data_IF_356186560864
#
_entry.id   IF_356186560864
#
_cell.length_a   1.000
_cell.length_b   1.000
_cell.length_c   1.000
_cell.angle_alpha   90.00
_cell.angle_beta   90.00
_cell.angle_gamma   90.00
#
_symmetry.space_group_name_H-M   'P 1'
#
loop_
_entity.id
_entity.type
_entity.pdbx_description
1 polymer ?
#
# COMPACT_ATOMS: atom_id res chain seq x y z
N UNK A 1 22.56 0.63 1.97
CA UNK A 1 21.44 1.88 2.18
C UNK A 1 21.28 2.16 3.42
N UNK A 2 21.30 3.37 3.74
CA UNK A 2 21.01 4.11 4.75
C UNK A 2 19.70 3.49 5.85
N UNK A 3 19.01 2.93 5.18
CA UNK A 3 17.60 2.79 5.38
C UNK A 3 17.89 0.72 6.02
N UNK A 4 18.70 0.60 6.06
CA UNK A 4 19.08 -1.06 6.32
C UNK A 4 18.26 -2.05 5.37
N UNK A 5 18.22 -1.58 4.15
CA UNK A 5 16.96 -2.32 3.40
C UNK A 5 18.36 -3.15 2.70
N UNK A 6 17.80 -4.44 2.43
CA UNK A 6 18.50 -5.91 1.80
C UNK A 6 17.64 -6.11 0.86
N UNK A 7 18.15 -6.60 0.14
CA UNK A 7 18.03 -7.21 -1.73
C UNK A 7 18.58 -8.80 -1.53
N UNK A 8 17.51 -9.69 -1.80
CA UNK A 8 17.88 -11.20 -2.30
C UNK A 8 18.41 -10.92 -3.59
N UNK A 9 17.62 -10.23 -4.31
CA UNK A 9 18.14 -10.41 -6.23
C UNK A 9 18.02 -9.22 -6.44
N UNK A 10 19.09 -8.48 -7.90
CA UNK A 10 18.69 -7.34 -8.41
C UNK A 10 18.86 -7.66 -9.62
N UNK A 11 18.22 -7.54 -10.59
CA UNK A 11 17.74 -7.89 -12.35
C UNK A 11 17.30 -6.81 -12.80
N UNK A 12 17.95 -6.81 -13.73
CA UNK A 12 17.96 -5.63 -15.03
C UNK A 12 18.05 -6.42 -16.08
N UNK A 13 16.58 -6.46 -17.01
CA UNK A 13 16.02 -7.16 -18.12
C UNK A 13 16.79 -6.22 -19.51
N UNK A 14 17.27 -5.39 -19.65
CA UNK A 14 17.46 -4.48 -20.36
C UNK A 14 16.46 -4.11 -21.65
N UNK A 15 16.10 -4.83 -22.54
CA UNK A 15 15.39 -4.61 -23.61
C UNK A 15 14.23 -5.76 -24.15
N UNK A 16 13.94 -6.63 -22.87
CA UNK A 16 13.88 -7.81 -22.68
C UNK A 16 13.63 -9.03 -23.88
N UNK A 17 14.46 -8.90 -24.47
CA UNK A 17 14.49 -9.84 -26.15
C UNK A 17 14.22 -11.17 -25.22
N UNK A 18 14.64 -11.92 -24.65
CA UNK A 18 14.76 -13.27 -24.77
C UNK A 18 13.82 -13.63 -23.36
N UNK A 19 14.06 -12.85 -22.12
CA UNK A 19 13.55 -12.92 -20.94
C UNK A 19 13.01 -11.48 -20.41
N UNK A 20 11.52 -11.69 -20.44
CA UNK A 20 11.18 -10.49 -20.16
C UNK A 20 10.17 -10.56 -19.01
N UNK A 21 9.14 -9.11 -18.27
CA UNK A 21 9.12 -8.96 -16.93
C UNK A 21 8.29 -10.41 -16.71
N UNK A 22 7.31 -10.83 -17.26
CA UNK A 22 6.41 -11.87 -17.24
C UNK A 22 6.99 -13.32 -16.83
N UNK A 23 8.13 -13.45 -17.91
CA UNK A 23 9.09 -14.46 -17.19
C UNK A 23 10.20 -14.15 -15.82
N UNK A 24 10.77 -13.02 -15.45
CA UNK A 24 11.19 -12.71 -14.28
C UNK A 24 9.92 -12.99 -13.39
N UNK A 25 8.69 -12.43 -13.35
CA UNK A 25 7.27 -12.37 -12.17
C UNK A 25 7.47 -13.95 -11.74
N UNK A 26 7.28 -14.81 -13.06
CA UNK A 26 6.82 -16.32 -12.92
C UNK A 26 7.92 -17.00 -12.27
N UNK A 27 9.47 -17.01 -12.50
CA UNK A 27 11.01 -16.83 -11.64
C UNK A 27 10.15 -16.50 -9.64
N UNK A 28 10.13 -15.53 -9.83
CA UNK A 28 9.84 -14.57 -8.34
C UNK A 28 9.07 -15.07 -7.65
N UNK A 29 7.63 -15.47 -8.32
CA UNK A 29 6.65 -15.95 -7.28
C UNK A 29 6.80 -17.45 -6.65
N UNK A 30 7.72 -18.36 -7.21
CA UNK A 30 8.54 -19.62 -6.73
C UNK A 30 9.54 -19.33 -5.58
N UNK A 31 10.58 -18.26 -6.17
CA UNK A 31 12.19 -18.18 -5.35
C UNK A 31 11.44 -17.85 -3.98
N UNK A 32 11.93 -18.77 -2.60
CA UNK A 32 11.67 -19.08 -1.73
C UNK A 32 12.41 -17.78 -0.80
N UNK A 33 13.97 -16.99 -1.65
CA UNK A 33 14.67 -15.83 -0.85
C UNK A 33 14.02 -14.53 -1.21
N UNK A 34 13.02 -14.17 -1.85
CA UNK A 34 12.00 -12.94 -1.97
C UNK A 34 11.11 -13.16 -1.56
N UNK A 35 10.57 -12.60 -0.64
CA UNK A 35 9.39 -12.19 0.04
C UNK A 35 8.58 -11.14 -0.74
N UNK A 36 9.41 -9.78 -1.15
CA UNK A 36 8.60 -9.22 -2.21
C UNK A 36 8.95 -8.28 -3.33
N UNK A 37 8.63 -8.19 -3.99
CA UNK A 37 9.33 -7.74 -5.16
C UNK A 37 8.98 -6.17 -5.56
N UNK A 38 10.16 -5.26 -5.99
CA UNK A 38 9.98 -3.99 -6.44
C UNK A 38 10.16 -3.86 -8.04
N UNK A 39 9.15 -3.51 -8.99
CA UNK A 39 9.54 -3.43 -10.05
C UNK A 39 9.03 -1.78 -10.39
N UNK A 40 10.44 -1.64 -11.36
CA UNK A 40 10.32 -0.31 -11.94
C UNK A 40 10.26 -0.34 -13.72
N UNK A 41 9.56 -0.01 -14.59
CA UNK A 41 9.64 -0.62 -15.61
C UNK A 41 9.11 1.10 -16.25
N UNK A 42 9.02 1.05 -17.83
CA UNK A 42 8.92 2.11 -18.95
C UNK A 42 7.47 1.61 -19.56
N UNK A 43 7.67 0.86 -20.06
CA UNK A 43 6.77 -0.15 -21.15
C UNK A 43 6.29 -1.89 -20.99
N UNK A 44 5.74 -1.93 -21.59
CA UNK A 44 5.14 -3.87 -20.95
C UNK A 44 4.89 -4.18 -22.19
N UNK A 45 5.46 -5.28 -22.90
CA UNK A 45 5.29 -6.26 -23.60
C UNK A 45 5.02 -7.11 -23.64
N UNK A 46 3.85 -8.21 -24.45
CA UNK A 46 3.34 -9.34 -24.40
C UNK A 46 1.77 -9.07 -23.44
N UNK A 47 1.12 -7.89 -23.13
CA UNK A 47 0.31 -7.92 -22.36
C UNK A 47 -0.75 -9.24 -21.96
N UNK A 48 -0.42 -10.14 -22.34
CA UNK A 48 -1.94 -10.97 -21.97
C UNK A 48 -0.61 -12.04 -21.13
N UNK A 49 0.49 -12.36 -21.75
CA UNK A 49 1.54 -12.92 -20.86
C UNK A 49 1.60 -12.13 -19.60
N UNK A 50 1.63 -11.02 -19.51
CA UNK A 50 2.31 -10.21 -18.49
C UNK A 50 0.83 -10.44 -17.59
N UNK A 51 0.09 -10.40 -17.64
CA UNK A 51 -1.73 -9.97 -16.71
C UNK A 51 -1.50 -11.63 -16.22
N UNK A 52 -1.23 -12.00 -17.05
CA UNK A 52 -1.15 -13.71 -15.93
C UNK A 52 -0.49 -14.05 -14.85
N UNK A 53 0.98 -13.95 -15.29
CA UNK A 53 2.14 -13.49 -14.92
C UNK A 53 2.05 -13.04 -13.52
N UNK A 54 1.68 -11.31 -13.97
CA UNK A 54 1.24 -10.48 -12.76
C UNK A 54 0.46 -11.11 -11.59
N UNK A 55 -0.55 -11.55 -11.89
CA UNK A 55 -1.65 -12.11 -11.26
C UNK A 55 -1.48 -13.26 -10.46
N UNK A 56 -0.71 -13.77 -10.88
CA UNK A 56 -0.04 -15.31 -10.39
C UNK A 56 0.72 -14.76 -9.23
N UNK A 57 1.70 -13.99 -9.59
CA UNK A 57 2.66 -13.70 -8.49
C UNK A 57 2.52 -13.24 -7.69
N UNK A 58 1.26 -11.76 -7.71
CA UNK A 58 0.84 -10.77 -6.81
C UNK A 58 -0.29 -11.82 -6.04
N UNK A 59 -0.87 -12.73 -6.00
CA UNK A 59 -1.42 -13.79 -5.00
C UNK A 59 -0.54 -14.20 -4.02
N UNK A 60 0.85 -14.50 -4.50
CA UNK A 60 1.46 -15.27 -3.45
C UNK A 60 2.64 -14.22 -2.58
N UNK A 61 2.79 -12.37 -3.72
CA UNK A 61 4.00 -12.27 -2.98
C UNK A 61 3.51 -10.64 -3.03
N UNK A 62 3.86 -9.79 -2.45
CA UNK A 62 3.19 -8.24 -2.40
C UNK A 62 4.50 -7.54 -3.53
N UNK A 63 3.86 -6.84 -4.49
CA UNK A 63 4.83 -6.46 -5.79
C UNK A 63 4.33 -5.03 -5.51
N UNK A 64 5.32 -3.84 -5.43
CA UNK A 64 5.41 -3.06 -5.55
C UNK A 64 5.90 -2.31 -7.06
N UNK A 65 5.21 -1.30 -7.49
CA UNK A 65 5.55 -0.99 -8.78
C UNK A 65 5.99 0.86 -9.14
N UNK A 66 7.09 1.02 -9.58
CA UNK A 66 6.74 2.12 -10.31
C UNK A 66 6.95 2.50 -11.57
N UNK A 67 5.93 3.08 -12.48
CA UNK A 67 6.15 3.24 -14.03
C UNK A 67 6.68 4.37 -14.12
N UNK A 68 7.10 4.84 -14.83
CA UNK A 68 7.89 6.28 -15.33
C UNK A 68 6.71 6.53 -17.07
N UNK A 69 5.86 7.25 -16.11
CA UNK A 69 4.82 7.87 -16.99
C UNK A 69 5.05 8.64 -18.20
N UNK A 70 4.85 8.62 -19.35
CA UNK A 70 5.40 9.65 -20.19
C UNK A 70 4.84 10.32 -20.20
N UNK A 71 5.52 11.42 -21.01
CA UNK A 71 4.93 13.08 -20.70
C UNK A 71 3.64 13.59 -21.67
N UNK A 72 2.71 14.04 -21.02
CA UNK A 72 1.72 14.23 -22.11
C UNK A 72 1.63 14.73 -23.34
N UNK A 73 3.01 15.28 -23.74
CA UNK A 73 3.41 15.42 -24.89
C UNK A 73 3.98 14.60 -25.77
N UNK A 74 4.34 12.94 -25.42
CA UNK A 74 4.66 12.05 -26.21
C UNK A 74 3.34 11.21 -26.20
N UNK A 75 2.15 11.39 -26.01
CA UNK A 75 0.62 10.94 -26.60
C UNK A 75 0.69 11.18 -27.86
N UNK A 76 0.76 9.94 -28.98
CA UNK A 76 -0.15 9.62 -30.25
C UNK A 76 -1.11 10.53 -30.51
N UNK A 77 -1.71 11.44 -30.87
CA UNK A 77 -2.67 12.12 -31.23
C UNK A 77 -4.21 11.39 -31.39
N UNK A 78 -3.60 10.10 -32.49
CA UNK A 78 -4.38 8.89 -32.91
C UNK A 78 -4.81 7.86 -32.15
N UNK A 79 -4.32 7.79 -30.62
CA UNK A 79 -5.05 6.88 -29.94
C UNK A 79 -6.02 7.71 -29.12
N UNK A 80 -7.27 6.94 -29.43
CA UNK A 80 -8.73 6.79 -28.68
C UNK A 80 -8.43 6.83 -26.95
N UNK A 81 -7.43 6.58 -26.42
CA UNK A 81 -7.43 6.09 -24.81
C UNK A 81 -5.77 6.64 -24.32
N UNK A 82 -6.04 6.90 -22.76
CA UNK A 82 -4.57 7.27 -22.22
C UNK A 82 -4.09 6.11 -22.41
N UNK A 83 -2.95 5.81 -22.62
CA UNK A 83 -1.81 4.41 -22.20
C UNK A 83 -1.60 4.60 -20.72
N UNK A 84 -1.65 5.09 -20.24
CA UNK A 84 -1.21 5.57 -18.91
C UNK A 84 -2.79 4.88 -18.10
N UNK A 85 -3.75 5.22 -18.28
CA UNK A 85 -4.44 4.37 -17.56
C UNK A 85 -4.85 3.08 -17.84
N UNK A 86 -4.61 3.28 -18.94
CA UNK A 86 -4.78 1.04 -19.09
C UNK A 86 -3.31 0.31 -18.54
N UNK A 87 -1.83 1.41 -18.39
CA UNK A 87 -1.49 0.35 -17.58
C UNK A 87 -1.74 0.82 -15.94
N UNK A 88 -2.36 1.54 -15.42
CA UNK A 88 -2.84 1.86 -14.06
C UNK A 88 -3.58 1.21 -13.58
N UNK A 89 -4.78 0.76 -15.13
CA UNK A 89 -5.73 -0.39 -15.04
C UNK A 89 -5.20 -1.73 -14.65
N UNK A 90 -4.26 -1.97 -15.44
CA UNK A 90 -3.80 -3.50 -15.07
C UNK A 90 -2.92 -3.67 -14.49
N UNK A 91 -2.23 -2.88 -13.42
CA UNK A 91 -1.29 -2.68 -12.62
C UNK A 91 -2.61 -3.09 -11.23
N UNK A 92 -3.50 -2.32 -11.18
CA UNK A 92 -4.73 -2.45 -9.92
C UNK A 92 -4.89 -3.90 -10.11
N UNK A 93 -5.82 -4.11 -11.65
CA UNK A 93 -5.99 -5.53 -11.59
C UNK A 93 -5.28 -6.87 -11.02
N UNK A 94 -4.49 -6.18 -11.11
CA UNK A 94 -3.19 -7.45 -10.55
C UNK A 94 -2.57 -7.51 -9.55
N UNK A 95 -3.32 -6.55 -8.03
CA UNK A 95 -3.10 -6.49 -6.86
C UNK A 95 -2.23 -5.60 -6.66
N UNK A 96 -1.21 -4.92 -7.20
CA UNK A 96 -0.21 -4.32 -7.35
C UNK A 96 0.03 -2.66 -6.55
N UNK A 97 0.81 -2.32 -5.95
CA UNK A 97 0.52 -0.81 -5.22
C UNK A 97 1.59 -0.22 -6.10
N UNK A 98 1.13 0.32 -6.55
CA UNK A 98 1.33 1.47 -7.46
C UNK A 98 1.96 3.02 -6.93
N UNK A 99 3.44 3.72 -7.27
CA UNK A 99 4.27 4.83 -6.55
C UNK A 99 4.53 5.39 -7.26
N UNK A 100 5.02 6.65 -7.01
CA UNK A 100 5.15 7.62 -7.95
C UNK A 100 6.87 7.71 -7.85
N UNK A 101 6.93 7.41 -6.66
CA UNK A 101 8.84 7.83 -6.44
C UNK A 101 9.48 6.25 -6.13
N UNK A 102 11.09 6.48 -5.74
CA UNK A 102 11.49 5.05 -5.41
C UNK A 102 11.74 5.27 -4.18
N UNK A 103 11.60 6.59 -3.30
CA UNK A 103 11.52 6.95 -1.62
C UNK A 103 10.11 6.11 -1.29
N UNK A 104 8.64 6.42 -1.70
CA UNK A 104 7.52 5.98 -1.64
C UNK A 104 7.56 4.11 -1.97
N UNK A 105 8.07 3.57 -3.21
CA UNK A 105 8.22 2.18 -3.53
C UNK A 105 9.32 1.63 -1.69
N UNK A 106 10.26 2.22 -1.70
CA UNK A 106 10.93 1.51 -0.27
C UNK A 106 9.77 1.92 0.50
N UNK A 107 9.56 2.86 0.78
CA UNK A 107 8.39 3.06 2.20
C UNK A 107 7.26 1.57 2.01
N UNK A 108 6.56 1.49 0.90
CA UNK A 108 5.66 0.36 0.74
C UNK A 108 6.16 -0.88 0.77
N UNK A 109 7.51 -1.32 0.64
CA UNK A 109 7.88 -2.04 0.87
C UNK A 109 8.34 -2.97 2.15
N UNK A 110 9.28 -1.66 2.92
CA UNK A 110 8.85 -2.07 4.04
C UNK A 110 7.78 -1.99 5.26
N UNK A 111 6.62 -1.15 4.77
CA UNK A 111 5.48 -1.54 5.59
C UNK A 111 4.49 -2.69 5.16
N UNK A 112 4.88 -3.29 4.10
CA UNK A 112 3.98 -4.61 3.85
C UNK A 112 5.26 -5.63 4.57
N UNK A 113 6.60 -5.38 4.66
CA UNK A 113 7.21 -6.66 5.08
C UNK A 113 7.04 -6.82 6.85
N UNK A 114 6.56 -5.30 7.56
CA UNK A 114 5.72 -5.59 8.97
C UNK A 114 4.27 -5.59 8.94
N UNK A 115 3.48 -5.36 8.28
CA UNK A 115 1.94 -5.23 8.60
C UNK A 115 1.77 -6.75 7.86
N UNK A 116 1.16 -7.53 8.58
CA UNK A 116 0.27 -8.92 8.18
C UNK A 116 -0.99 -8.04 7.21
N UNK A 117 -1.25 -9.17 5.80
CA UNK A 117 -2.41 -8.85 5.26
C UNK A 117 -3.96 -8.41 6.08
N UNK A 118 -4.38 -6.83 5.90
CA UNK A 118 -5.54 -6.87 6.39
C UNK A 118 -6.55 -7.92 6.03
N UNK A 119 -7.58 -8.12 6.80
CA UNK A 119 -8.46 -8.78 6.70
C UNK A 119 -9.57 -7.58 6.79
N UNK A 120 -10.31 -7.23 5.33
CA UNK A 120 -11.52 -6.30 5.53
C UNK A 120 -10.74 -4.94 5.23
N UNK A 121 -12.30 -4.33 4.74
CA UNK A 121 -11.67 -2.32 4.09
C UNK A 121 -11.54 -1.30 5.13
N UNK A 122 -12.09 -1.70 6.37
CA UNK A 122 -12.41 -0.94 7.73
C UNK A 122 -10.88 -0.61 8.62
N UNK A 123 -10.98 0.56 9.11
CA UNK A 123 -9.45 0.99 10.24
C UNK A 123 -9.53 2.14 10.87
N UNK A 124 -9.33 1.71 11.93
CA UNK A 124 -9.47 2.41 13.01
C UNK A 124 -7.98 3.45 13.11
N UNK A 125 -7.94 4.60 13.54
CA UNK A 125 -7.52 5.70 13.60
C UNK A 125 -6.85 5.92 14.94
N UNK A 126 -6.15 5.73 15.48
CA UNK A 126 -5.49 6.26 16.90
C UNK A 126 -4.33 7.74 16.70
N UNK A 127 -4.58 8.37 16.91
CA UNK A 127 -3.47 9.59 17.30
C UNK A 127 -3.32 10.41 18.20
N UNK A 128 -2.09 11.22 18.72
CA UNK A 128 -2.23 12.26 19.43
C UNK A 128 -2.71 13.68 18.70
N UNK A 129 -3.73 13.85 19.72
CA UNK A 129 -4.46 14.94 18.99
C UNK A 129 -4.92 14.98 17.59
N UNK A 130 -5.88 15.98 17.11
CA UNK A 130 -7.38 15.78 15.89
C UNK A 130 -6.21 15.98 14.86
N UNK A 131 -5.07 16.79 14.71
CA UNK A 131 -4.54 17.37 13.02
C UNK A 131 -4.42 15.74 12.29
N UNK A 132 -3.42 15.19 12.98
CA UNK A 132 -2.85 13.91 12.41
C UNK A 132 -3.84 12.71 12.32
N UNK A 133 -4.67 12.52 12.88
CA UNK A 133 -5.81 11.57 12.72
C UNK A 133 -6.72 12.22 11.59
N UNK A 134 -6.76 13.49 11.31
CA UNK A 134 -7.74 13.91 10.35
C UNK A 134 -7.17 13.94 8.87
N UNK A 135 -5.70 14.06 9.07
CA UNK A 135 -4.77 13.74 7.98
C UNK A 135 -4.83 12.73 7.34
N UNK A 136 -4.49 11.48 8.19
CA UNK A 136 -4.49 10.01 7.66
C UNK A 136 -6.09 9.68 7.63
N UNK A 137 -6.97 10.35 7.95
CA UNK A 137 -8.27 9.80 7.53
C UNK A 137 -8.84 9.96 6.40
N UNK A 138 -8.45 11.57 6.15
CA UNK A 138 -8.50 11.86 4.13
C UNK A 138 -7.67 11.26 3.37
N UNK A 139 -6.12 10.38 3.74
CA UNK A 139 -5.60 9.67 2.88
C UNK A 139 -6.38 8.79 3.08
N UNK A 140 -6.80 8.05 4.15
CA UNK A 140 -7.79 6.58 3.51
C UNK A 140 -8.60 6.72 2.49
N UNK A 141 -9.65 7.79 3.15
CA UNK A 141 -11.50 8.03 2.20
C UNK A 141 -10.48 8.22 0.16
N UNK A 142 -9.55 9.22 0.31
CA UNK A 142 -8.93 9.31 -0.92
C UNK A 142 -8.05 7.65 -1.58
N UNK A 143 -7.50 6.87 -1.01
CA UNK A 143 -7.34 5.71 -1.30
C UNK A 143 -8.20 4.74 -1.08
N UNK A 144 -10.03 4.87 -1.12
CA UNK A 144 -11.09 3.94 -1.12
C UNK A 144 -11.27 3.30 -0.29
N UNK A 145 -10.52 3.50 1.23
CA UNK A 145 -10.58 3.11 2.31
C UNK A 145 -11.98 3.35 3.33
N UNK A 146 -12.16 2.77 4.14
CA UNK A 146 -13.17 3.02 5.35
C UNK A 146 -12.84 3.53 6.49
N UNK A 147 -12.87 4.05 7.73
CA UNK A 147 -13.68 4.16 8.69
C UNK A 147 -14.02 3.11 9.22
N UNK A 148 -13.90 2.26 10.57
CA UNK A 148 -14.50 1.66 11.12
C UNK A 148 -15.10 2.53 12.37
N UNK A 149 -16.48 1.76 12.67
CA UNK A 149 -17.49 2.15 13.32
C UNK A 149 -16.84 1.78 15.11
N UNK A 150 -17.04 2.26 16.26
CA UNK A 150 -16.52 2.03 17.04
C UNK A 150 -18.15 1.72 17.88
N UNK A 151 -17.99 0.42 18.10
CA UNK A 151 -19.34 0.49 19.03
C UNK A 151 -19.39 1.13 20.15
N UNK A 152 -21.07 1.29 20.76
CA UNK A 152 -21.15 2.54 21.44
C UNK A 152 -20.79 1.46 22.82
N UNK A 153 -20.53 0.72 23.39
CA UNK A 153 -20.14 -0.19 24.44
C UNK A 153 -18.37 0.50 24.65
N UNK A 154 -17.37 0.08 22.88
CA UNK A 154 -16.26 0.75 23.45
C UNK A 154 -15.99 2.18 23.55
N UNK A 155 -16.93 3.00 22.95
CA UNK A 155 -16.90 3.93 23.26
C UNK A 155 -17.09 4.44 24.72
N UNK A 156 -18.19 4.32 25.45
CA UNK A 156 -18.77 4.27 26.90
C UNK A 156 -17.15 4.10 27.31
N UNK A 157 -16.72 2.85 27.54
CA UNK A 157 -15.09 2.14 28.48
C UNK A 157 -14.20 3.21 27.85
N UNK A 158 -13.86 3.66 26.50
CA UNK A 158 -12.79 5.11 26.06
C UNK A 158 -13.09 5.73 26.97
N UNK A 159 -14.18 6.93 26.83
CA UNK A 159 -14.47 8.16 27.58
C UNK A 159 -14.12 7.93 28.94
N UNK A 160 -14.38 6.54 29.70
CA UNK A 160 -13.79 6.31 31.26
C UNK A 160 -12.56 6.41 31.31
N UNK A 161 -12.13 5.64 30.63
CA UNK A 161 -10.25 5.42 30.17
C UNK A 161 -9.88 7.05 30.68
N UNK A 162 -10.26 7.29 29.65
CA UNK A 162 -9.95 8.62 28.50
C UNK A 162 -9.94 9.75 29.84
N UNK A 163 -11.12 10.11 30.51
CA UNK A 163 -11.84 10.61 31.58
C UNK A 163 -12.18 12.14 30.64
N UNK A 164 -12.90 11.66 29.64
CA UNK A 164 -13.51 12.97 28.92
C UNK A 164 -15.13 12.82 28.78
N UNK A 165 -15.80 13.83 28.19
CA UNK A 165 -17.03 14.31 28.40
C UNK A 165 -17.23 14.55 26.86
N UNK A 166 -16.09 14.49 25.95
CA UNK A 166 -16.50 14.89 25.10
C UNK A 166 -16.08 13.75 23.48
N UNK A 167 -17.09 13.79 22.51
CA UNK A 167 -17.42 12.66 21.95
C UNK A 167 -16.16 12.45 21.37
N UNK A 168 -16.32 10.81 21.54
CA UNK A 168 -14.92 9.84 21.05
C UNK A 168 -15.56 9.33 19.62
N UNK A 169 -14.87 9.12 18.61
CA UNK A 169 -15.47 8.35 17.38
C UNK A 169 -13.79 8.13 16.66
N UNK A 170 -14.15 7.99 15.36
CA UNK A 170 -12.67 7.10 14.19
C UNK A 170 -12.82 8.29 13.89
N UNK A 171 -11.47 9.35 13.35
CA UNK A 171 -9.96 9.10 13.88
C UNK A 171 -10.45 9.20 15.77
N UNK A 172 -9.88 8.30 16.39
CA UNK A 172 -9.79 8.59 17.86
C UNK A 172 -8.92 9.92 18.77
N UNK A 173 -9.07 10.64 18.35
CA UNK A 173 -7.47 11.70 19.41
C UNK A 173 -7.64 11.80 20.65
N UNK A 174 -6.16 11.08 21.22
CA UNK A 174 -5.88 11.17 22.32
C UNK A 174 -5.26 12.33 22.85
N UNK A 175 -5.73 12.82 23.77
CA UNK A 175 -5.01 13.70 24.70
C UNK A 175 -3.51 13.75 24.60
N UNK A 176 -2.71 14.38 25.30
CA UNK A 176 -1.45 14.82 24.93
C UNK A 176 -0.52 14.29 26.54
N UNK A 177 -1.99 14.43 27.45
CA UNK A 177 -1.84 13.73 28.91
C UNK A 177 -1.75 11.75 28.96
N UNK A 178 -2.10 11.30 27.57
CA UNK A 178 -2.34 9.97 27.98
C UNK A 178 -0.93 8.94 27.99
N UNK A 179 -0.68 8.79 29.17
CA UNK A 179 0.75 7.83 29.24
C UNK A 179 0.80 6.68 28.32
N UNK A 180 1.91 6.31 28.03
CA UNK A 180 2.39 4.89 27.16
C UNK A 180 1.05 3.58 27.82
N UNK A 181 1.16 3.53 28.92
CA UNK A 181 -0.03 2.18 29.86
C UNK A 181 -1.52 2.45 29.46
N UNK A 182 -1.82 3.49 29.15
CA UNK A 182 -2.97 4.15 28.93
C UNK A 182 -3.20 3.64 26.96
N UNK A 183 -2.81 4.27 26.70
CA UNK A 183 -2.07 3.78 24.83
C UNK A 183 -2.28 2.28 24.84
N UNK A 184 -1.70 1.47 25.70
CA UNK A 184 -1.91 -0.04 25.34
C UNK A 184 -3.19 -0.68 25.48
N UNK A 185 -3.93 0.13 26.84
CA UNK A 185 -5.43 -0.18 27.22
C UNK A 185 -6.21 0.48 26.28
N UNK A 186 -6.37 2.07 25.20
CA UNK A 186 -7.35 1.94 24.17
C UNK A 186 -6.92 1.03 22.99
N UNK A 187 -5.79 0.97 22.99
CA UNK A 187 -5.25 -0.07 21.70
C UNK A 187 -5.93 -1.84 22.25
N UNK A 188 -6.32 -1.95 23.25
CA UNK A 188 -6.77 -3.19 23.45
C UNK A 188 -8.05 -3.29 23.43
N UNK A 189 -9.00 -2.09 23.38
CA UNK A 189 -10.30 -1.74 23.61
C UNK A 189 -10.95 -1.34 22.13
N UNK A 190 -9.73 -1.17 21.19
CA UNK A 190 -10.08 -1.27 19.73
C UNK A 190 -9.62 -2.10 18.45
N UNK A 191 -9.50 -3.10 19.10
CA UNK A 191 -8.63 -4.02 18.67
C UNK A 191 -9.84 -5.68 18.63
#
# INVERSE_FOLDING_TARGET
TSKGIGFSSVVHLGEGLDVDLADALDWFATDSDTDRILVQFDTLEGGRKFMSAARACGRNKPIVAIRNKRSASARPAYLPFDPDEVYDAALSRSGWVQVATLGEAFEAAQAMARLKPMVGDRLTILANGNGLGGIAADVLRAGGGKLAILEPETLQQLAVLLRTEMPLGNPLALPASVCAADWAKVLKLVL
#
